data_IF_595687026099
#
_entry.id   IF_595687026099
#
_cell.length_a   1.000
_cell.length_b   1.000
_cell.length_c   1.000
_cell.angle_alpha   90.00
_cell.angle_beta   90.00
_cell.angle_gamma   90.00
#
_symmetry.space_group_name_H-M   'P 1'
#
loop_
_entity.id
_entity.type
_entity.pdbx_description
1 polymer ?
#
# COMPACT_ATOMS: atom_id res chain seq x y z
N UNK A 1 -36.29 7.11 -19.31
CA UNK A 1 -35.33 6.75 -18.27
C UNK A 1 -35.52 6.07 -17.47
N UNK A 2 -35.12 4.68 -16.89
CA UNK A 2 -35.17 4.99 -15.28
C UNK A 2 -34.65 5.55 -14.66
N UNK A 3 -34.64 5.72 -13.71
CA UNK A 3 -33.86 6.77 -12.40
C UNK A 3 -32.73 5.97 -11.97
N UNK A 4 -31.89 6.21 -12.42
CA UNK A 4 -30.57 5.97 -11.54
C UNK A 4 -30.62 5.29 -10.53
N UNK A 5 -30.94 4.34 -10.03
CA UNK A 5 -30.74 4.08 -8.29
C UNK A 5 -29.53 4.62 -7.55
N UNK A 6 -29.61 5.57 -6.86
CA UNK A 6 -28.54 6.34 -6.17
C UNK A 6 -28.16 5.05 -5.72
N UNK A 7 -26.40 5.12 -6.39
CA UNK A 7 -26.10 3.85 -5.10
C UNK A 7 -26.06 4.45 -3.84
N UNK A 8 -26.15 3.34 -2.81
CA UNK A 8 -26.86 4.07 -1.58
C UNK A 8 -25.22 3.89 -0.89
N UNK A 9 -24.73 4.81 -0.07
CA UNK A 9 -23.35 4.96 0.47
C UNK A 9 -23.53 4.78 2.01
N UNK A 10 -22.57 4.28 2.72
CA UNK A 10 -22.34 3.68 4.37
C UNK A 10 -21.26 4.37 4.77
N UNK A 11 -21.21 4.65 5.93
CA UNK A 11 -20.01 4.80 6.62
C UNK A 11 -19.19 3.35 7.36
N UNK A 12 -18.09 3.27 7.63
CA UNK A 12 -17.48 2.46 8.24
C UNK A 12 -16.23 2.99 9.41
N UNK A 13 -16.63 3.27 10.53
CA UNK A 13 -15.20 3.59 11.40
C UNK A 13 -15.09 5.06 10.91
N UNK A 14 -13.41 5.67 10.15
CA UNK A 14 -12.93 6.68 9.55
C UNK A 14 -12.94 6.82 7.89
N UNK A 15 -13.78 5.64 7.48
CA UNK A 15 -13.96 5.35 6.08
C UNK A 15 -15.41 5.60 5.66
N UNK A 16 -15.64 6.51 5.14
CA UNK A 16 -16.96 7.29 4.58
C UNK A 16 -17.47 7.15 2.66
N UNK A 17 -18.71 7.37 2.33
CA UNK A 17 -18.65 7.31 1.20
C UNK A 17 -18.65 5.74 0.49
N UNK A 18 -18.77 4.42 1.28
CA UNK A 18 -18.34 3.68 0.76
C UNK A 18 -19.61 2.38 0.41
N UNK A 19 -19.64 2.09 -0.83
CA UNK A 19 -20.27 1.18 -1.68
C UNK A 19 -21.61 0.51 -0.88
N UNK A 20 -22.57 0.47 -0.96
CA UNK A 20 -23.29 -0.38 -0.43
C UNK A 20 -24.23 -1.62 -1.15
N UNK A 21 -23.46 -2.77 -1.21
CA UNK A 21 -24.28 -3.88 -1.88
C UNK A 21 -25.27 -4.54 -1.51
N UNK A 22 -25.89 -4.84 -2.81
CA UNK A 22 -26.75 -5.49 -2.54
C UNK A 22 -27.43 -7.03 -2.06
N UNK A 23 -28.15 -7.37 -0.93
CA UNK A 23 -28.13 -8.60 -0.24
C UNK A 23 -28.12 -10.15 -1.03
N UNK A 24 -28.50 -9.92 -2.11
CA UNK A 24 -28.35 -10.87 -3.13
C UNK A 24 -27.32 -11.02 -4.03
N UNK A 25 -26.34 -10.23 -3.48
CA UNK A 25 -24.85 -10.59 -3.48
C UNK A 25 -24.29 -11.43 -2.19
N UNK A 26 -24.38 -12.96 -2.09
CA UNK A 26 -24.23 -13.81 -1.03
C UNK A 26 -23.19 -15.12 -1.13
N UNK A 27 -22.58 -15.59 -0.58
CA UNK A 27 -21.99 -17.23 -0.72
C UNK A 27 -21.07 -17.16 -2.20
N UNK A 28 -20.16 -16.07 -1.89
CA UNK A 28 -19.01 -15.75 -2.60
C UNK A 28 -17.80 -16.42 -2.00
N UNK A 29 -16.57 -17.26 -2.67
CA UNK A 29 -15.30 -17.08 -2.52
C UNK A 29 -14.25 -16.64 -3.38
N UNK A 30 -13.46 -16.56 -1.92
CA UNK A 30 -12.19 -15.39 -3.07
C UNK A 30 -10.76 -16.34 -2.72
N UNK A 31 -9.94 -15.93 -3.49
CA UNK A 31 -8.56 -16.45 -3.13
C UNK A 31 -7.73 -14.78 -3.04
N UNK A 32 -6.63 -14.84 -2.51
CA UNK A 32 -6.23 -13.35 -1.65
C UNK A 32 -4.47 -14.32 -1.64
N UNK A 33 -4.15 -13.45 -2.59
CA UNK A 33 -2.93 -13.83 -2.50
C UNK A 33 -1.56 -12.58 -1.80
N UNK A 34 -0.77 -13.52 -1.12
CA UNK A 34 0.40 -12.09 -0.57
C UNK A 34 -0.22 -12.10 0.71
N UNK A 35 -0.96 -13.27 1.17
CA UNK A 35 -2.36 -12.79 2.24
C UNK A 35 -1.61 -12.21 3.91
N UNK A 36 -0.67 -11.93 4.02
CA UNK A 36 0.23 -11.63 5.09
C UNK A 36 1.03 -10.58 4.89
N UNK A 37 0.65 -9.66 3.85
CA UNK A 37 1.74 -8.47 3.32
C UNK A 37 0.15 -7.00 3.03
N UNK A 38 0.96 -5.87 3.22
CA UNK A 38 0.36 -5.14 3.75
C UNK A 38 -1.39 -5.17 3.28
N UNK A 39 -1.38 -5.03 1.59
CA UNK A 39 -2.28 -5.17 1.05
C UNK A 39 -3.58 -6.32 1.30
N UNK A 40 -2.65 -7.57 1.01
CA UNK A 40 -3.74 -9.09 1.40
C UNK A 40 -4.27 -8.94 2.76
N UNK A 41 -3.41 -8.63 3.64
CA UNK A 41 -3.84 -8.88 5.09
C UNK A 41 -5.46 -7.80 5.46
N UNK A 42 -5.08 -6.22 4.69
CA UNK A 42 -6.43 -5.57 4.66
C UNK A 42 -7.83 -5.95 3.53
N UNK A 43 -6.88 -6.26 2.60
CA UNK A 43 -8.15 -7.39 1.93
C UNK A 43 -9.06 -8.22 2.52
N UNK A 44 -8.02 -9.11 3.21
CA UNK A 44 -8.53 -10.56 4.06
C UNK A 44 -9.55 -9.46 5.06
N UNK A 45 -9.14 -8.41 5.83
CA UNK A 45 -10.31 -7.87 6.58
C UNK A 45 -11.14 -7.30 6.50
N UNK A 46 -11.22 -6.61 5.07
CA UNK A 46 -12.25 -6.24 4.74
C UNK A 46 -13.30 -7.04 4.43
N UNK A 47 -12.91 -8.15 3.31
CA UNK A 47 -13.98 -9.03 2.87
C UNK A 47 -14.72 -10.02 4.17
N UNK A 48 -13.74 -10.02 5.27
CA UNK A 48 -14.22 -10.83 6.81
C UNK A 48 -15.21 -9.99 7.40
N UNK A 49 -15.39 -8.38 6.78
CA UNK A 49 -16.54 -7.72 7.29
C UNK A 49 -17.63 -8.00 6.96
N UNK A 50 -18.11 -8.52 5.80
CA UNK A 50 -19.24 -9.46 5.40
C UNK A 50 -19.29 -10.50 5.18
N UNK A 51 -19.33 -11.59 6.32
CA UNK A 51 -19.65 -12.65 6.30
C UNK A 51 -20.82 -13.50 5.57
N UNK A 52 -21.89 -13.02 4.84
CA UNK A 52 -22.96 -13.71 3.92
C UNK A 52 -22.40 -13.24 2.77
N UNK A 53 -21.69 -11.78 2.34
CA UNK A 53 -21.27 -12.07 1.24
C UNK A 53 -20.23 -13.27 0.79
N UNK A 54 -18.83 -13.10 1.93
CA UNK A 54 -18.02 -13.63 1.38
C UNK A 54 -17.75 -14.78 2.32
N UNK A 55 -18.22 -16.18 2.04
CA UNK A 55 -18.60 -17.54 2.89
C UNK A 55 -16.91 -18.02 3.31
N UNK A 56 -16.61 -17.88 2.14
CA UNK A 56 -15.02 -18.83 1.90
C UNK A 56 -13.91 -17.73 1.79
N UNK A 57 -12.81 -17.77 2.17
CA UNK A 57 -11.54 -16.41 1.91
C UNK A 57 -10.08 -17.70 2.20
N UNK A 58 -10.05 -17.88 0.65
CA UNK A 58 -8.49 -18.68 0.67
C UNK A 58 -7.38 -17.56 0.76
N UNK A 59 -6.48 -17.56 1.95
CA UNK A 59 -5.72 -16.70 2.45
C UNK A 59 -3.91 -17.18 1.66
N UNK A 60 -3.20 -17.21 0.59
CA UNK A 60 -1.93 -18.06 -0.53
C UNK A 60 -0.88 -17.41 0.06
N UNK A 61 -0.13 -17.54 0.76
CA UNK A 61 0.86 -17.06 1.52
C UNK A 61 2.03 -18.25 1.55
N UNK A 62 3.41 -17.92 1.83
CA UNK A 62 4.24 -19.15 2.68
C UNK A 62 4.28 -18.95 4.10
N UNK A 63 3.61 -18.42 4.61
CA UNK A 63 3.75 -18.06 5.98
C UNK A 63 1.81 -18.02 6.41
N UNK A 64 1.16 -18.24 7.55
CA UNK A 64 -0.11 -18.09 7.83
C UNK A 64 0.12 -16.58 7.97
N UNK A 65 -1.23 -15.50 7.39
CA UNK A 65 -1.89 -14.29 8.26
C UNK A 65 -2.35 -14.59 9.42
N UNK A 66 -2.28 -13.50 9.85
CA UNK A 66 -2.76 -13.31 11.99
C UNK A 66 -3.91 -13.01 11.60
N UNK A 67 -4.60 -13.93 11.65
CA UNK A 67 -6.34 -13.89 11.52
C UNK A 67 -6.72 -14.05 12.90
N UNK A 68 -7.81 -12.69 13.20
CA UNK A 68 -8.77 -12.95 14.22
C UNK A 68 -9.20 -14.50 14.26
N UNK A 69 -9.26 -14.68 16.15
CA UNK A 69 -10.01 -15.92 16.09
C UNK A 69 -11.31 -15.88 15.56
N UNK A 70 -12.24 -14.95 15.74
CA UNK A 70 -13.72 -14.80 14.83
C UNK A 70 -13.81 -15.14 13.57
N UNK A 71 -12.71 -14.62 12.93
CA UNK A 71 -12.89 -14.99 11.30
C UNK A 71 -11.98 -16.39 10.93
N UNK A 72 -11.35 -17.41 11.85
CA UNK A 72 -10.98 -18.93 11.43
C UNK A 72 -12.06 -19.65 11.09
N UNK A 73 -13.35 -18.96 10.72
CA UNK A 73 -14.09 -20.38 10.27
C UNK A 73 -14.19 -20.37 8.63
N UNK A 74 -13.75 -19.04 8.14
CA UNK A 74 -13.78 -18.27 6.85
C UNK A 74 -12.59 -18.20 6.23
N UNK A 75 -11.29 -18.03 7.06
CA UNK A 75 -10.59 -17.91 6.45
C UNK A 75 -9.56 -19.12 7.11
N UNK A 76 -9.10 -19.28 5.68
CA UNK A 76 -8.73 -20.80 5.02
C UNK A 76 -7.07 -20.55 4.83
N UNK A 77 -6.07 -20.79 5.33
CA UNK A 77 -4.61 -20.62 5.10
C UNK A 77 -4.06 -21.79 4.27
N UNK A 78 -3.60 -21.63 3.00
CA UNK A 78 -3.16 -22.34 1.67
C UNK A 78 -1.67 -21.86 1.65
N UNK A 79 -0.68 -22.87 2.08
CA UNK A 79 0.91 -22.37 2.12
C UNK A 79 1.45 -22.02 0.68
N UNK A 80 1.38 -21.52 0.32
CA UNK A 80 1.75 -21.51 -1.41
C UNK A 80 3.36 -20.36 -1.14
N UNK A 81 4.09 -21.04 -2.02
CA UNK A 81 5.50 -20.64 -2.60
C UNK A 81 5.62 -20.17 -4.07
N UNK A 82 4.72 -19.02 -4.46
CA UNK A 82 4.87 -18.61 -5.84
C UNK A 82 6.08 -18.41 -6.96
N UNK A 83 7.06 -17.95 -5.92
CA UNK A 83 8.54 -18.01 -6.00
C UNK A 83 9.20 -19.40 -6.36
N UNK A 84 9.49 -20.76 -6.01
CA UNK A 84 10.07 -21.65 -5.93
C UNK A 84 9.06 -23.18 -6.65
N UNK A 85 7.98 -23.06 -6.36
CA UNK A 85 7.00 -23.88 -6.67
C UNK A 85 6.89 -24.04 -8.13
N UNK A 86 6.37 -25.08 -9.06
CA UNK A 86 6.17 -24.99 -10.36
C UNK A 86 4.53 -24.76 -10.35
N UNK A 87 4.20 -24.51 -11.46
CA UNK A 87 2.78 -24.47 -11.83
C UNK A 87 1.56 -25.50 -11.87
N UNK A 88 2.43 -26.48 -11.78
CA UNK A 88 1.96 -28.28 -11.52
C UNK A 88 1.84 -28.57 -9.82
N UNK A 89 3.35 -28.28 -8.85
CA UNK A 89 2.73 -28.00 -7.52
C UNK A 89 1.65 -26.90 -6.69
N UNK A 90 1.98 -25.94 -7.53
CA UNK A 90 0.60 -24.93 -6.60
C UNK A 90 -0.64 -25.44 -7.04
N UNK A 91 -1.03 -26.03 -8.54
CA UNK A 91 -2.33 -26.72 -8.93
C UNK A 91 -2.76 -27.76 -8.05
N UNK A 92 -1.64 -28.52 -7.82
CA UNK A 92 -1.97 -29.71 -6.88
C UNK A 92 -2.18 -29.90 -5.86
N UNK A 93 -2.09 -28.35 -4.89
CA UNK A 93 -1.71 -27.82 -3.91
C UNK A 93 -3.48 -27.79 -3.59
N UNK A 94 -3.62 -26.68 -4.77
CA UNK A 94 -5.50 -26.34 -4.93
C UNK A 94 -5.93 -26.97 -4.58
N UNK A 95 -5.98 -27.81 -5.94
CA UNK A 95 -6.92 -29.48 -5.78
C UNK A 95 -7.19 -30.02 -4.40
N UNK A 96 -5.58 -30.52 -4.07
CA UNK A 96 -5.92 -30.99 -2.36
C UNK A 96 -6.71 -30.25 -1.48
N UNK A 97 -6.67 -29.07 -1.51
CA UNK A 97 -7.60 -27.91 -0.85
C UNK A 97 -8.92 -27.95 -0.69
N UNK A 98 -9.42 -28.22 -2.29
CA UNK A 98 -10.94 -28.14 -2.87
C UNK A 98 -10.98 -26.76 -2.96
N UNK A 99 -9.81 -25.77 -3.59
CA UNK A 99 -9.64 -24.56 -3.51
C UNK A 99 -10.74 -24.17 -4.96
N UNK A 100 -11.90 -23.32 -4.99
CA UNK A 100 -12.92 -22.48 -5.88
C UNK A 100 -12.66 -21.17 -5.39
N UNK A 101 -12.89 -20.27 -6.97
CA UNK A 101 -13.14 -18.57 -6.31
C UNK A 101 -14.13 -18.49 -7.19
N UNK A 102 -14.87 -17.36 -6.93
CA UNK A 102 -15.54 -16.38 -7.51
C UNK A 102 -14.80 -15.34 -8.37
N UNK A 103 -13.79 -14.87 -7.19
CA UNK A 103 -12.99 -13.85 -7.23
C UNK A 103 -11.47 -14.26 -6.65
N UNK A 104 -10.87 -13.49 -7.85
CA UNK A 104 -9.68 -13.87 -7.31
C UNK A 104 -8.30 -11.89 -7.11
N UNK A 105 -8.43 -11.87 -6.00
CA UNK A 105 -7.07 -10.81 -5.79
C UNK A 105 -5.52 -11.00 -5.22
N UNK A 106 -5.14 -10.58 -6.15
CA UNK A 106 -3.76 -10.79 -6.63
C UNK A 106 -2.34 -9.75 -5.79
N UNK A 107 -2.03 -10.00 -4.88
CA UNK A 107 -0.95 -9.19 -4.06
C UNK A 107 0.18 -9.40 -3.82
N UNK A 108 0.51 -10.77 -4.17
CA UNK A 108 2.17 -11.78 -4.55
C UNK A 108 2.98 -10.44 -4.80
N UNK A 109 3.91 -10.38 -4.22
CA UNK A 109 5.29 -9.61 -4.62
C UNK A 109 6.84 -9.88 -3.64
N UNK A 110 7.47 -9.64 -4.72
CA UNK A 110 8.93 -10.23 -4.57
C UNK A 110 10.20 -9.09 -4.80
N UNK A 111 10.31 -8.06 -3.97
CA UNK A 111 11.43 -7.04 -4.64
C UNK A 111 12.75 -7.88 -5.04
N UNK A 112 12.64 -8.67 -5.90
CA UNK A 112 14.19 -9.14 -6.50
C UNK A 112 14.70 -8.36 -7.90
N UNK A 113 16.00 -8.83 -8.14
CA UNK A 113 16.50 -7.60 -9.00
C UNK A 113 15.38 -7.76 -10.22
N UNK A 114 15.46 -6.29 -11.38
CA UNK A 114 14.62 -6.43 -12.47
C UNK A 114 14.30 -7.25 -13.23
N UNK A 115 15.28 -8.34 -13.65
CA UNK A 115 15.32 -9.67 -14.82
C UNK A 115 14.20 -9.96 -14.46
N UNK A 116 13.86 -10.78 -13.46
CA UNK A 116 13.24 -11.90 -13.33
C UNK A 116 11.88 -11.78 -11.84
N UNK A 117 11.62 -10.50 -11.59
CA UNK A 117 11.17 -10.84 -9.84
C UNK A 117 9.45 -11.10 -10.40
N UNK A 118 8.68 -9.66 -10.97
CA UNK A 118 7.25 -9.33 -10.83
C UNK A 118 6.44 -10.29 -11.48
N UNK A 119 6.75 -10.48 -12.71
CA UNK A 119 5.90 -11.38 -14.08
C UNK A 119 5.99 -12.69 -13.40
N UNK A 120 6.96 -13.09 -13.07
CA UNK A 120 6.99 -14.74 -13.18
C UNK A 120 6.28 -15.10 -11.82
N UNK A 121 5.67 -14.41 -11.00
CA UNK A 121 4.98 -14.81 -10.05
C UNK A 121 3.31 -14.79 -10.38
N UNK A 122 3.14 -14.15 -10.99
CA UNK A 122 1.77 -14.10 -11.63
C UNK A 122 2.08 -14.77 -12.80
N UNK A 123 2.47 -15.40 -13.49
CA UNK A 123 2.87 -16.82 -14.88
C UNK A 123 2.62 -17.86 -14.09
N UNK A 124 3.07 -18.26 -12.93
CA UNK A 124 3.10 -19.43 -12.15
C UNK A 124 1.75 -19.80 -12.06
N UNK A 125 0.87 -18.71 -11.13
CA UNK A 125 -0.21 -18.71 -10.66
C UNK A 125 -1.09 -18.70 -11.46
N UNK A 126 -1.02 -18.35 -12.44
CA UNK A 126 -2.23 -17.98 -13.74
C UNK A 126 -2.19 -19.51 -14.76
N UNK A 127 -0.86 -19.85 -14.66
CA UNK A 127 -0.45 -21.45 -15.00
C UNK A 127 -0.83 -22.29 -13.99
N UNK A 128 -0.97 -22.48 -12.98
CA UNK A 128 -1.45 -23.30 -12.12
C UNK A 128 -3.03 -23.21 -12.03
N UNK A 129 -4.14 -21.96 -11.94
CA UNK A 129 -5.00 -21.64 -11.81
C UNK A 129 -5.23 -22.67 -12.97
N UNK A 130 -5.02 -22.72 -14.54
CA UNK A 130 -5.65 -23.49 -15.89
C UNK A 130 -5.43 -24.86 -15.41
N UNK A 131 -4.04 -25.36 -14.93
CA UNK A 131 -3.92 -26.57 -14.76
C UNK A 131 -5.21 -27.35 -13.25
N UNK A 132 -5.44 -26.22 -12.52
CA UNK A 132 -6.75 -26.42 -11.30
C UNK A 132 -7.50 -26.43 -11.79
N UNK A 133 -8.12 -26.44 -12.82
CA UNK A 133 -9.51 -25.69 -13.72
C UNK A 133 -10.46 -24.53 -13.02
N UNK A 134 -9.44 -23.73 -12.25
CA UNK A 134 -10.17 -22.49 -11.93
C UNK A 134 -10.12 -21.06 -12.33
N UNK A 135 -11.86 -20.79 -12.82
CA UNK A 135 -11.81 -19.70 -13.48
C UNK A 135 -12.94 -19.06 -13.01
N UNK A 136 -11.71 -17.92 -12.21
CA UNK A 136 -13.25 -16.42 -11.70
C UNK A 136 -13.76 -16.05 -12.43
N UNK A 137 -14.97 -15.34 -12.16
CA UNK A 137 -16.07 -14.68 -12.37
C UNK A 137 -15.10 -12.96 -12.74
N UNK A 138 -13.86 -12.68 -11.94
CA UNK A 138 -13.25 -11.58 -11.88
C UNK A 138 -11.98 -11.81 -11.02
N UNK A 139 -10.47 -11.75 -11.81
CA UNK A 139 -9.44 -11.40 -11.30
C UNK A 139 -8.92 -9.89 -11.02
N UNK A 140 -9.07 -9.27 -9.88
CA UNK A 140 -8.35 -8.22 -9.23
C UNK A 140 -6.33 -8.10 -9.27
N UNK A 141 -5.77 -7.63 -10.36
CA UNK A 141 -4.23 -7.11 -9.84
C UNK A 141 -4.42 -6.00 -9.50
N UNK A 142 -3.34 -5.69 -7.98
CA UNK A 142 -2.86 -4.45 -8.01
C UNK A 142 -1.37 -4.45 -8.53
N UNK A 143 -1.31 -3.44 -9.08
CA UNK A 143 0.30 -2.57 -9.93
C UNK A 143 0.23 -1.77 -8.59
N UNK A 144 0.52 -0.45 -9.23
CA UNK A 144 0.91 0.66 -8.30
C UNK A 144 1.07 2.38 -9.35
N UNK A 145 1.61 3.43 -8.63
CA UNK A 145 1.61 4.33 -9.04
C UNK A 145 3.45 3.74 -9.73
N UNK A 146 4.23 3.53 -9.55
CA UNK A 146 5.49 3.34 -10.88
C UNK A 146 4.60 2.96 -12.20
N UNK A 147 3.27 3.06 -12.58
CA UNK A 147 2.80 2.59 -14.12
C UNK A 147 3.00 3.72 -14.47
N UNK A 148 3.11 5.05 -13.56
CA UNK A 148 3.00 6.68 -14.57
C UNK A 148 4.44 7.19 -14.63
N UNK A 149 5.40 5.98 -13.92
CA UNK A 149 6.95 6.79 -14.11
C UNK A 149 7.31 7.52 -13.10
N UNK A 150 6.43 7.54 -11.71
CA UNK A 150 6.81 8.22 -10.89
C UNK A 150 8.52 8.28 -10.19
N UNK A 151 9.12 7.04 -9.81
CA UNK A 151 9.87 6.63 -9.83
C UNK A 151 11.26 7.24 -10.66
N UNK A 152 10.87 7.31 -11.94
CA UNK A 152 11.78 8.05 -12.98
C UNK A 152 12.18 9.49 -12.61
N UNK A 153 10.96 10.04 -11.94
CA UNK A 153 11.12 11.93 -12.00
C UNK A 153 9.88 12.75 -11.96
N UNK A 154 9.82 13.53 -12.44
CA UNK A 154 8.27 14.04 -12.46
C UNK A 154 7.60 13.79 -13.28
N UNK A 155 6.14 13.67 -13.34
CA UNK A 155 5.23 13.46 -14.13
C UNK A 155 4.13 14.31 -13.92
N UNK A 156 3.30 14.25 -15.42
CA UNK A 156 2.07 15.15 -15.35
C UNK A 156 0.96 14.71 -14.82
N UNK A 157 0.74 15.72 -13.56
CA UNK A 157 -0.59 15.79 -12.36
C UNK A 157 -1.76 16.24 -12.92
N UNK A 158 -2.97 16.07 -13.00
CA UNK A 158 -3.23 14.58 -12.28
C UNK A 158 -3.07 13.17 -12.84
N UNK A 159 -2.62 12.22 -12.38
CA UNK A 159 -2.68 11.07 -12.95
C UNK A 159 -4.28 10.49 -13.43
N UNK A 160 -4.13 9.75 -14.54
CA UNK A 160 -5.32 9.45 -15.68
C UNK A 160 -5.32 7.88 -15.77
N UNK A 161 -5.82 7.14 -15.80
CA UNK A 161 -5.74 5.66 -15.82
C UNK A 161 -5.20 5.62 -17.20
N UNK A 162 -5.93 6.55 -18.15
CA UNK A 162 -5.64 6.22 -19.84
C UNK A 162 -4.08 7.06 -20.38
N UNK A 163 -3.29 7.29 -18.88
CA UNK A 163 -2.11 7.78 -19.45
C UNK A 163 -1.32 6.96 -20.00
N UNK A 164 -0.36 7.05 -20.68
CA UNK A 164 0.52 6.30 -21.77
C UNK A 164 1.50 4.99 -20.69
N UNK A 165 1.59 4.22 -21.32
CA UNK A 165 2.82 3.61 -20.49
C UNK A 165 3.89 4.20 -21.10
N UNK A 166 4.89 4.18 -19.66
CA UNK A 166 6.52 4.97 -19.61
C UNK A 166 7.44 3.75 -19.81
N UNK A 167 7.84 3.63 -21.05
CA UNK A 167 9.30 2.73 -21.49
C UNK A 167 10.67 3.05 -21.20
N UNK A 168 10.74 3.93 -20.34
CA UNK A 168 12.16 4.62 -20.60
C UNK A 168 13.11 3.73 -19.73
N UNK A 169 12.32 2.45 -18.93
CA UNK A 169 13.14 1.59 -17.96
C UNK A 169 12.02 0.39 -18.42
N UNK A 170 12.74 -0.76 -17.92
CA UNK A 170 11.67 -2.15 -17.87
C UNK A 170 10.71 -1.92 -16.94
N UNK A 171 9.61 -1.79 -16.66
CA UNK A 171 8.23 -1.92 -15.71
C UNK A 171 7.69 -2.82 -15.51
N UNK A 172 7.80 -3.73 -14.45
CA UNK A 172 7.39 -4.98 -14.49
C UNK A 172 5.51 -5.48 -14.52
N UNK A 173 5.05 -4.13 -13.70
CA UNK A 173 3.31 -4.08 -14.13
C UNK A 173 3.12 -4.59 -15.70
N UNK A 174 3.76 -3.65 -16.42
CA UNK A 174 3.30 -3.60 -18.10
C UNK A 174 3.24 -5.22 -18.30
N UNK A 175 4.12 -6.19 -18.44
CA UNK A 175 3.56 -7.67 -18.63
C UNK A 175 3.09 -8.52 -17.59
N UNK A 176 3.00 -8.00 -16.40
CA UNK A 176 2.01 -8.34 -15.23
C UNK A 176 0.68 -8.25 -15.81
N UNK A 177 0.02 -6.74 -16.55
CA UNK A 177 -0.98 -6.16 -17.00
C UNK A 177 -1.52 -6.93 -18.32
N UNK A 178 -0.70 -7.02 -19.16
CA UNK A 178 -0.49 -7.81 -20.14
C UNK A 178 -1.37 -10.03 -20.31
N UNK A 179 -0.54 -10.19 -19.21
CA UNK A 179 -0.27 -11.54 -18.94
C UNK A 179 -2.41 -11.56 -18.08
N UNK A 180 -2.15 -10.90 -17.32
CA UNK A 180 -3.61 -10.70 -16.90
C UNK A 180 -4.62 -10.91 -18.11
N UNK A 181 -4.21 -10.25 -19.19
CA UNK A 181 -5.70 -9.43 -20.17
C UNK A 181 -5.70 -11.01 -21.21
N UNK A 182 -4.46 -11.12 -21.30
CA UNK A 182 -4.73 -12.53 -22.49
C UNK A 182 -5.10 -13.97 -21.60
N UNK A 183 -5.06 -13.90 -20.19
CA UNK A 183 -5.83 -15.11 -19.06
C UNK A 183 -6.89 -14.88 -19.62
N UNK A 184 -7.33 -13.74 -19.15
CA UNK A 184 -8.79 -13.17 -19.19
C UNK A 184 -9.26 -13.77 -20.83
N UNK A 185 -8.73 -13.19 -21.50
CA UNK A 185 -9.03 -13.43 -23.06
C UNK A 185 -9.53 -14.99 -23.63
N UNK A 186 -8.49 -15.98 -22.90
CA UNK A 186 -8.78 -17.08 -22.74
C UNK A 186 -9.65 -17.90 -22.16
N UNK A 187 -9.80 -17.33 -21.24
CA UNK A 187 -10.87 -18.18 -20.22
C UNK A 187 -11.98 -17.72 -20.19
N UNK A 188 -12.36 -16.39 -20.50
CA UNK A 188 -13.51 -15.77 -20.28
C UNK A 188 -13.77 -14.90 -18.88
N UNK A 189 -12.78 -14.87 -18.09
CA UNK A 189 -13.06 -14.42 -17.12
C UNK A 189 -12.58 -12.91 -17.17
N UNK A 190 -13.23 -11.85 -16.14
CA UNK A 190 -13.14 -10.42 -16.06
C UNK A 190 -11.79 -9.92 -15.48
N UNK A 191 -11.12 -9.38 -15.64
CA UNK A 191 -10.67 -8.31 -15.17
C UNK A 191 -10.78 -6.90 -14.31
N UNK A 192 -9.97 -6.53 -13.44
CA UNK A 192 -9.41 -5.27 -12.94
C UNK A 192 -8.31 -5.27 -12.44
N UNK A 193 -7.62 -3.86 -12.65
CA UNK A 193 -6.31 -2.93 -12.05
C UNK A 193 -6.63 -1.91 -11.67
N UNK A 194 -5.82 -2.24 -9.85
CA UNK A 194 -6.22 -1.30 -8.95
C UNK A 194 -4.62 -0.86 -9.18
N UNK A 195 -4.50 0.73 -9.09
CA UNK A 195 -3.13 1.35 -8.66
C UNK A 195 -3.05 2.50 -7.76
N UNK A 196 -2.61 1.78 -6.40
CA UNK A 196 -2.31 2.25 -5.24
C UNK A 196 -1.24 3.58 -5.51
N UNK A 197 -1.40 5.14 -4.93
CA UNK A 197 -0.41 5.41 -4.19
C UNK A 197 0.69 4.77 -2.91
N UNK A 198 1.24 5.37 -2.36
CA UNK A 198 1.98 5.06 -1.30
C UNK A 198 1.03 4.12 -0.14
N UNK A 199 1.25 3.05 0.18
CA UNK A 199 0.27 2.25 0.77
C UNK A 199 0.39 2.33 2.34
N UNK A 200 -0.84 2.67 2.92
CA UNK A 200 -0.97 2.71 4.65
C UNK A 200 -1.38 1.61 4.95
N UNK A 201 -0.60 1.06 6.17
CA UNK A 201 -0.68 -0.01 6.57
C UNK A 201 -0.12 -0.33 7.70
N UNK A 202 -0.78 -1.26 8.91
CA UNK A 202 0.05 -2.18 9.90
C UNK A 202 0.08 -3.49 9.35
N UNK A 203 1.49 -3.84 9.51
CA UNK A 203 1.75 -5.34 9.37
C UNK A 203 3.06 -5.61 9.70
N UNK A 204 3.26 -6.99 10.03
CA UNK A 204 4.52 -7.38 10.82
C UNK A 204 5.50 -7.29 9.88
N UNK A 205 6.22 -7.35 8.38
CA UNK A 205 6.73 -7.50 7.76
C UNK A 205 6.25 -6.72 6.36
N UNK A 206 6.68 -6.13 5.97
CA UNK A 206 6.87 -5.18 5.14
C UNK A 206 7.58 -3.53 4.72
N UNK A 207 8.34 -4.81 3.78
CA UNK A 207 9.74 -3.68 3.29
C UNK A 207 9.36 -2.29 2.96
N UNK A 208 8.03 -1.80 1.98
CA UNK A 208 7.85 -1.15 1.05
C UNK A 208 6.70 -0.39 2.49
N UNK A 209 6.59 -0.18 3.25
CA UNK A 209 5.89 0.64 4.11
C UNK A 209 6.50 2.17 5.03
N UNK A 210 5.61 2.77 4.55
CA UNK A 210 5.77 4.38 4.68
C UNK A 210 5.32 4.86 6.30
N UNK A 211 4.52 4.44 7.00
CA UNK A 211 3.88 5.20 8.42
C UNK A 211 4.97 4.50 9.61
N UNK A 212 5.73 3.03 9.25
CA UNK A 212 6.52 2.44 10.08
C UNK A 212 7.79 3.25 10.62
N UNK A 213 8.60 3.47 9.42
CA UNK A 213 9.81 3.90 9.45
C UNK A 213 9.76 5.33 10.49
N UNK A 214 8.73 5.97 9.75
CA UNK A 214 8.08 7.13 10.84
C UNK A 214 7.72 7.63 11.91
N UNK A 215 7.09 6.38 12.39
CA UNK A 215 6.68 6.00 13.56
C UNK A 215 7.94 5.75 14.29
N UNK A 216 8.81 5.30 14.11
CA UNK A 216 10.16 4.65 14.57
C UNK A 216 10.86 6.42 14.60
N UNK A 217 10.82 6.81 13.84
CA UNK A 217 11.84 8.36 13.76
C UNK A 217 11.10 9.39 14.81
N UNK A 218 9.79 9.10 15.03
CA UNK A 218 9.38 10.11 16.14
C UNK A 218 8.87 9.58 17.50
N UNK A 219 9.07 8.17 17.82
CA UNK A 219 9.38 7.38 18.84
C UNK A 219 10.41 7.24 19.65
N UNK A 220 11.90 7.56 18.35
CA UNK A 220 12.99 7.65 19.16
C UNK A 220 13.05 9.07 19.55
N UNK A 221 13.08 10.46 18.88
CA UNK A 221 13.25 11.82 19.14
C UNK A 221 12.40 11.92 20.17
N UNK A 222 10.84 11.87 20.25
CA UNK A 222 10.50 11.65 21.49
C UNK A 222 11.48 11.40 23.19
N UNK A 223 11.73 10.00 22.80
CA UNK A 223 12.50 9.79 23.98
C UNK A 223 14.01 10.00 24.19
N UNK A 224 14.37 10.95 22.59
CA UNK A 224 15.80 11.70 22.94
C UNK A 224 15.17 13.34 23.55
N UNK A 225 13.72 13.67 23.55
CA UNK A 225 13.33 14.80 24.52
C UNK A 225 13.66 15.97 22.70
N UNK A 226 13.91 15.30 21.64
CA UNK A 226 14.30 15.93 20.63
C UNK A 226 13.51 16.55 19.34
N UNK A 227 13.68 17.38 18.95
CA UNK A 227 12.35 17.81 17.72
C UNK A 227 12.39 17.14 16.01
N UNK A 228 11.00 17.09 15.39
CA UNK A 228 11.16 16.47 14.29
C UNK A 228 12.07 17.31 13.60
N UNK A 229 12.91 17.24 13.13
CA UNK A 229 13.51 17.69 11.99
C UNK A 229 13.01 17.33 10.51
N UNK A 230 12.06 18.44 9.80
CA UNK A 230 11.80 17.49 8.40
C UNK A 230 13.31 17.57 7.55
N UNK A 231 13.33 16.23 6.67
CA UNK A 231 14.75 16.10 6.35
C UNK A 231 14.45 16.99 4.70
N UNK A 232 13.53 17.04 3.84
CA UNK A 232 13.39 17.85 2.64
C UNK A 232 13.37 19.04 2.68
N UNK A 233 13.39 20.10 2.30
CA UNK A 233 13.37 21.39 1.69
C UNK A 233 12.14 21.73 1.54
N UNK A 234 12.10 23.11 1.32
CA UNK A 234 10.60 23.57 1.32
C UNK A 234 9.50 23.21 0.38
N UNK A 235 10.02 22.53 -0.79
CA UNK A 235 9.88 22.25 -2.08
C UNK A 235 8.54 20.71 -1.99
N UNK A 236 9.35 20.02 -0.81
CA UNK A 236 9.04 18.78 -0.83
C UNK A 236 8.28 19.17 0.28
N UNK A 237 8.26 20.21 1.02
CA UNK A 237 7.78 20.33 2.46
C UNK A 237 5.89 20.88 2.05
N UNK A 238 5.85 21.29 0.95
CA UNK A 238 4.50 21.75 0.61
C UNK A 238 3.65 21.06 -0.74
N UNK A 239 4.63 19.80 -1.51
CA UNK A 239 4.35 19.15 -2.06
C UNK A 239 2.72 18.52 -1.68
N UNK A 240 1.88 18.71 -2.60
CA UNK A 240 0.53 17.79 -2.43
C UNK A 240 1.08 16.42 -3.24
N UNK A 241 0.79 15.33 -2.26
CA UNK A 241 0.76 13.54 -2.46
C UNK A 241 -0.20 13.13 -1.90
N UNK A 242 -1.02 12.11 -3.41
CA UNK A 242 -1.90 11.10 -2.69
C UNK A 242 -1.42 10.12 -2.01
N UNK A 243 -1.96 9.57 -1.19
CA UNK A 243 -1.42 8.53 -0.25
C UNK A 243 -3.02 7.34 -0.19
N UNK A 244 -2.31 6.15 0.08
CA UNK A 244 -3.44 4.76 -0.49
C UNK A 244 -3.59 4.71 0.84
N UNK A 245 -4.57 4.61 1.78
CA UNK A 245 -4.95 3.38 3.23
C UNK A 245 -5.08 2.24 2.58
N UNK A 246 -4.68 1.32 3.34
CA UNK A 246 -4.20 -0.12 2.53
C UNK A 246 -6.03 -0.76 3.03
N UNK A 247 -7.15 -0.41 3.82
CA UNK A 247 -8.20 -0.49 3.77
C UNK A 247 -8.98 0.40 2.86
N UNK A 248 -8.59 1.71 2.76
CA UNK A 248 -9.56 2.12 1.29
C UNK A 248 -9.23 1.26 -0.10
N UNK A 249 -8.12 0.85 0.04
CA UNK A 249 -7.59 -0.04 -1.12
C UNK A 249 -8.63 -1.25 -1.21
N UNK A 250 -8.79 -1.78 -0.30
CA UNK A 250 -9.26 -3.12 -0.31
C UNK A 250 -10.79 -2.68 -0.44
N UNK A 251 -11.46 -1.57 0.33
CA UNK A 251 -12.97 -1.49 -0.23
C UNK A 251 -13.20 -0.96 -2.11
N UNK A 252 -12.14 -0.15 -2.49
CA UNK A 252 -12.37 -0.09 -4.11
C UNK A 252 -12.06 -1.43 -4.94
N UNK A 253 -11.29 -2.11 -4.37
CA UNK A 253 -11.04 -3.51 -5.07
C UNK A 253 -12.27 -4.29 -4.90
N UNK A 254 -12.74 -4.59 -3.43
CA UNK A 254 -14.05 -5.13 -3.32
C UNK A 254 -14.72 -4.57 -4.37
N UNK A 255 -15.52 -3.24 -4.82
CA UNK A 255 -15.95 -2.89 -4.96
C UNK A 255 -15.83 -2.97 -6.87
N UNK A 256 -14.80 -2.76 -7.69
CA UNK A 256 -13.98 -2.54 -8.63
C UNK A 256 -14.56 -4.71 -9.01
N UNK A 257 -14.17 -5.60 -8.74
CA UNK A 257 -14.92 -7.11 -8.70
C UNK A 257 -16.23 -7.08 -8.68
N UNK A 258 -17.31 -6.68 -7.95
CA UNK A 258 -18.41 -6.45 -7.53
C UNK A 258 -19.73 -5.90 -8.30
N UNK A 259 -19.23 -4.67 -9.00
CA UNK A 259 -19.77 -3.76 -9.90
C UNK A 259 -19.93 -4.22 -10.97
N UNK A 260 -20.72 -4.87 -11.84
CA UNK A 260 -20.40 -4.85 -13.25
C UNK A 260 -20.07 -3.60 -14.23
N UNK A 261 -20.26 -2.60 -13.68
CA UNK A 261 -19.83 -1.44 -14.48
C UNK A 261 -18.31 -1.14 -15.02
N UNK A 262 -17.91 -1.75 -13.33
CA UNK A 262 -16.60 -1.60 -13.29
C UNK A 262 -15.45 -2.97 -14.16
N UNK A 263 -16.44 -3.55 -14.84
CA UNK A 263 -16.00 -4.70 -15.20
C UNK A 263 -14.78 -4.02 -16.63
N UNK A 264 -13.24 -5.02 -16.56
CA UNK A 264 -12.03 -5.06 -17.32
C UNK A 264 -11.69 -3.65 -17.36
N UNK A 265 -11.65 -3.21 -16.29
CA UNK A 265 -11.21 -1.94 -15.89
C UNK A 265 -9.96 -1.44 -15.32
N UNK A 266 -9.54 -0.33 -15.23
CA UNK A 266 -8.15 -0.11 -14.35
C UNK A 266 -8.45 1.40 -13.53
N UNK A 267 -8.11 1.17 -12.09
CA UNK A 267 -8.95 2.65 -11.66
C UNK A 267 -7.77 2.97 -10.39
N UNK A 268 -7.27 3.97 -10.63
CA UNK A 268 -6.48 4.74 -9.60
C UNK A 268 -7.09 4.23 -8.11
N UNK A 269 -6.66 4.66 -7.15
CA UNK A 269 -6.86 4.40 -5.28
C UNK A 269 -6.25 5.52 -5.17
N UNK A 270 -6.60 6.06 -4.47
CA UNK A 270 -6.26 6.97 -3.16
C UNK A 270 -6.97 7.27 -2.31
N UNK A 271 -6.64 8.14 -0.87
CA UNK A 271 -7.79 8.21 -0.07
C UNK A 271 -8.68 9.17 -0.29
N UNK A 272 -8.24 9.84 -1.39
CA UNK A 272 -9.23 11.04 -1.69
C UNK A 272 -9.48 12.56 -0.61
N UNK A 273 -8.11 12.26 0.05
CA UNK A 273 -7.83 13.32 1.52
C UNK A 273 -6.65 14.27 0.76
N UNK A 274 -6.38 15.45 0.04
CA UNK A 274 -5.49 15.88 0.15
C UNK A 274 -4.51 16.19 1.55
N UNK A 275 -3.21 15.49 0.95
CA UNK A 275 -1.84 15.48 1.37
C UNK A 275 -0.85 15.75 1.50
N UNK A 276 0.26 16.20 2.47
CA UNK A 276 1.40 17.50 2.44
C UNK A 276 2.49 16.82 3.83
N UNK A 277 3.07 16.00 3.25
CA UNK A 277 4.11 15.46 4.35
C UNK A 277 4.76 17.23 5.51
N UNK A 278 4.27 18.57 5.02
CA UNK A 278 4.63 19.26 6.08
C UNK A 278 3.64 19.41 6.99
N UNK A 279 2.17 19.44 6.97
CA UNK A 279 1.32 19.38 7.46
C UNK A 279 1.47 18.08 8.54
N UNK A 280 1.81 17.06 7.73
CA UNK A 280 1.62 16.15 8.83
C UNK A 280 2.98 15.54 9.89
N UNK A 281 4.14 16.05 8.97
CA UNK A 281 5.06 16.29 10.06
C UNK A 281 4.67 17.21 11.49
N UNK A 282 4.20 18.47 11.18
CA UNK A 282 3.97 18.92 12.60
C UNK A 282 2.80 18.29 13.37
N UNK A 283 1.71 17.77 12.49
CA UNK A 283 0.76 16.99 13.43
C UNK A 283 1.41 15.39 14.48
N UNK A 284 2.61 14.97 13.11
CA UNK A 284 3.37 13.72 13.94
C UNK A 284 4.01 14.62 15.31
N UNK A 285 4.65 15.32 15.28
CA UNK A 285 5.52 16.03 15.77
C UNK A 285 4.69 16.26 17.64
N UNK A 286 3.30 16.68 17.27
CA UNK A 286 2.30 17.17 17.86
C UNK A 286 1.24 15.46 18.82
N UNK A 287 1.53 14.54 18.30
CA UNK A 287 0.98 13.17 18.51
C UNK A 287 2.03 12.49 19.54
N UNK A 288 3.68 12.81 19.29
CA UNK A 288 4.82 12.61 20.33
C UNK A 288 5.23 13.52 21.21
N UNK A 289 4.60 14.66 21.28
CA UNK A 289 4.46 16.04 22.51
C UNK A 289 5.74 16.31 21.98
N UNK A 290 6.80 16.42 20.68
CA UNK A 290 8.05 17.27 20.91
C UNK A 290 8.06 18.58 19.99
N UNK A 291 8.66 19.14 19.50
CA UNK A 291 8.80 20.41 18.59
C UNK A 291 9.17 19.56 17.41
N UNK A 292 8.90 20.81 16.83
CA UNK A 292 8.76 20.83 14.64
C UNK A 292 9.65 21.97 14.04
N UNK A 293 10.49 21.32 13.85
CA UNK A 293 11.92 22.10 12.91
C UNK A 293 11.60 21.89 11.59
N UNK A 294 11.15 23.20 10.96
CA UNK A 294 10.51 23.59 9.72
C UNK A 294 11.37 23.58 8.63
N UNK A 295 11.62 23.65 6.95
CA UNK A 295 12.58 23.70 6.51
C UNK A 295 13.25 24.92 6.64
N UNK A 296 14.78 25.16 6.56
CA UNK A 296 15.45 26.23 6.51
C UNK A 296 16.16 26.66 5.51
N UNK A 297 15.82 28.01 4.82
CA UNK A 297 16.93 28.07 3.57
C UNK A 297 18.21 28.17 4.01
N UNK A 298 18.94 28.83 5.32
CA UNK A 298 19.76 29.35 5.84
C UNK A 298 20.78 28.22 6.03
N UNK A 299 20.20 26.63 5.96
CA UNK A 299 21.38 25.77 6.42
C UNK A 299 22.14 24.89 4.76
N UNK A 300 22.84 24.50 4.87
CA UNK A 300 23.01 23.50 4.09
C UNK A 300 22.01 22.24 3.76
N UNK A 301 21.93 21.93 2.50
CA UNK A 301 21.54 21.24 1.81
C UNK A 301 22.25 20.23 0.89
N UNK A 302 22.09 18.71 0.69
CA UNK A 302 22.62 17.91 -0.09
C UNK A 302 21.11 17.48 -1.57
N UNK A 303 21.90 17.73 -2.63
CA UNK A 303 21.28 17.70 -3.90
C UNK A 303 21.29 16.36 -4.63
N UNK A 304 20.65 16.39 -5.18
CA UNK A 304 19.95 14.84 -5.51
C UNK A 304 19.04 15.62 -6.73
N UNK A 305 19.45 14.69 -7.98
CA UNK A 305 19.42 15.19 -9.64
C UNK A 305 18.17 13.87 -9.97
N UNK A 306 16.69 14.10 -10.74
CA UNK A 306 16.43 12.94 -10.99
C UNK A 306 17.45 12.12 -12.26
N UNK A 307 17.03 11.18 -12.23
CA UNK A 307 18.12 9.83 -13.16
C UNK A 307 17.93 10.39 -14.81
N UNK A 308 17.13 10.90 -15.21
CA UNK A 308 16.59 11.46 -16.54
C UNK A 308 16.75 12.65 -17.32
N UNK A 309 17.43 12.63 -18.66
CA UNK A 309 17.69 14.00 -19.47
C UNK A 309 17.08 13.73 -20.63
N UNK A 310 16.48 14.29 -20.99
CA UNK A 310 14.69 14.96 -20.60
C UNK A 310 14.40 14.23 -19.67
N UNK A 311 13.18 14.60 -18.60
CA UNK A 311 12.46 13.71 -17.87
C UNK A 311 11.88 13.06 -18.44
N UNK A 312 11.19 11.73 -17.23
CA UNK A 312 10.10 10.69 -18.02
C UNK A 312 9.21 11.68 -18.87
N UNK A 313 8.57 11.17 -19.72
CA UNK A 313 7.95 11.26 -20.92
C UNK A 313 8.29 12.72 -21.97
N UNK A 314 9.82 13.25 -21.96
CA UNK A 314 10.25 14.03 -22.64
C UNK A 314 9.78 15.44 -22.57
N UNK A 315 9.43 16.16 -21.43
CA UNK A 315 8.75 17.35 -21.14
C UNK A 315 9.79 17.80 -19.84
N UNK A 316 10.21 19.01 -19.89
CA UNK A 316 10.41 19.91 -18.88
C UNK A 316 11.74 19.19 -18.39
N UNK A 317 12.44 20.47 -17.37
CA UNK A 317 14.00 20.19 -17.34
C UNK A 317 14.27 18.77 -16.61
N UNK A 318 15.38 18.35 -15.94
CA UNK A 318 15.55 17.27 -14.85
C UNK A 318 15.30 17.92 -13.25
N UNK A 319 14.97 17.05 -12.95
CA UNK A 319 14.03 17.29 -11.27
C UNK A 319 15.52 17.81 -10.60
N UNK A 320 15.77 18.34 -9.76
CA UNK A 320 16.66 18.93 -8.48
C UNK A 320 15.99 18.79 -7.21
N UNK A 321 16.41 17.70 -6.22
CA UNK A 321 15.70 17.67 -4.99
C UNK A 321 16.74 18.21 -4.28
N UNK A 322 16.52 18.78 -3.11
CA UNK A 322 17.54 18.95 -2.30
C UNK A 322 16.84 18.34 -0.36
N UNK A 323 17.46 17.89 0.18
CA UNK A 323 17.73 17.83 1.58
C UNK A 323 18.98 17.46 2.38
N UNK A 324 18.28 17.52 3.73
CA UNK A 324 19.29 17.77 4.78
C UNK A 324 20.14 16.72 5.57
N UNK A 325 19.37 15.05 5.15
CA UNK A 325 19.87 14.41 5.78
C UNK A 325 18.74 13.17 5.34
N UNK A 326 18.74 12.31 5.23
CA UNK A 326 17.76 10.97 5.15
C UNK A 326 17.79 10.24 6.29
N UNK A 327 16.44 9.81 6.76
CA UNK A 327 16.06 8.86 7.86
C UNK A 327 16.98 7.59 7.88
N UNK A 328 17.49 7.00 6.89
CA UNK A 328 18.77 5.93 6.71
C UNK A 328 20.04 6.27 7.63
N UNK A 329 20.28 7.07 7.27
CA UNK A 329 21.69 7.55 7.98
C UNK A 329 21.04 8.38 8.88
N UNK A 330 20.18 9.31 9.50
CA UNK A 330 19.48 9.09 10.85
C UNK A 330 19.58 7.96 11.83
N UNK A 331 18.96 6.57 11.24
CA UNK A 331 18.63 5.47 11.80
C UNK A 331 20.44 4.83 12.33
N UNK A 332 21.04 4.93 11.40
CA UNK A 332 22.95 4.67 11.75
C UNK A 332 23.49 4.95 13.00
N UNK A 333 22.69 6.51 13.19
CA UNK A 333 23.69 7.31 14.43
C UNK A 333 23.75 6.46 15.72
N UNK A 334 25.04 6.17 16.48
CA UNK A 334 24.88 5.51 17.93
C UNK A 334 23.55 5.88 19.07
N UNK A 335 23.38 7.38 19.21
CA UNK A 335 22.53 7.93 20.11
C UNK A 335 20.75 6.92 19.39
N UNK A 336 20.79 6.92 18.30
CA UNK A 336 19.49 6.60 18.10
C UNK A 336 19.12 4.90 18.35
N UNK A 337 20.70 4.30 18.07
CA UNK A 337 20.74 2.88 18.20
C UNK A 337 20.39 2.55 19.39
N UNK A 338 21.02 3.44 20.61
CA UNK A 338 21.00 3.35 22.34
C UNK A 338 19.71 3.62 22.11
N UNK A 339 19.06 4.70 21.99
CA UNK A 339 17.62 4.94 22.31
C UNK A 339 16.77 3.92 21.75
N UNK A 340 16.92 3.19 20.75
CA UNK A 340 15.74 2.37 20.18
C UNK A 340 16.17 1.32 20.96
N UNK A 341 17.06 0.48 21.30
CA UNK A 341 17.44 -0.43 22.47
C UNK A 341 16.41 -0.52 23.62
N UNK A 342 16.53 0.91 24.31
CA UNK A 342 15.89 1.23 25.29
C UNK A 342 14.52 0.83 25.30
N UNK A 343 13.76 1.70 24.57
CA UNK A 343 12.57 1.90 23.95
C UNK A 343 11.85 0.67 23.67
N UNK A 344 12.80 -0.57 23.10
CA UNK A 344 12.38 -2.70 22.48
C UNK A 344 12.27 -2.88 24.22
N UNK A 345 13.21 -2.39 24.94
CA UNK A 345 13.15 -3.14 26.69
C UNK A 345 11.89 -2.54 26.88
N UNK A 346 11.75 -1.57 26.79
CA UNK A 346 10.85 -0.48 27.90
C UNK A 346 8.89 -1.33 27.52
N UNK A 347 9.01 -0.91 26.23
CA UNK A 347 8.06 -1.09 25.98
C UNK A 347 7.60 -2.64 25.09
N UNK A 348 8.93 -3.80 25.40
CA UNK A 348 8.58 -5.12 25.10
C UNK A 348 8.21 -4.65 23.67
N UNK A 349 8.71 -4.13 22.71
CA UNK A 349 9.02 -4.60 21.13
C UNK A 349 9.58 -5.97 20.50
N UNK A 350 9.37 -6.28 19.25
CA UNK A 350 9.34 -7.45 18.71
C UNK A 350 10.44 -7.18 17.33
N UNK A 351 10.33 -5.80 16.81
CA UNK A 351 10.78 -5.45 15.52
C UNK A 351 12.26 -4.82 16.11
N UNK A 352 13.14 -4.81 15.65
CA UNK A 352 14.48 -4.01 15.10
C UNK A 352 14.65 -3.41 13.97
N UNK A 353 14.56 -2.53 13.41
CA UNK A 353 14.84 -2.13 12.18
C UNK A 353 15.73 -1.28 12.02
N UNK A 354 16.67 -1.13 13.27
CA UNK A 354 17.43 -0.23 13.44
C UNK A 354 19.44 -0.76 13.50
N UNK A 355 19.21 -1.66 13.98
CA UNK A 355 20.70 -2.50 14.44
C UNK A 355 21.13 -3.12 13.67
N UNK A 356 20.52 -3.29 12.40
CA UNK A 356 21.14 -3.88 11.28
C UNK A 356 20.96 -3.00 10.05
N UNK A 357 22.12 -3.28 9.58
CA UNK A 357 22.26 -1.50 8.05
C UNK A 357 21.46 -2.42 6.98
N UNK A 358 21.45 -3.52 6.59
CA UNK A 358 20.63 -4.34 5.55
C UNK A 358 18.64 -3.91 5.68
N UNK A 359 18.36 -3.73 7.10
CA UNK A 359 17.14 -3.21 7.52
C UNK A 359 17.15 -2.11 7.68
N UNK A 360 17.93 -1.40 8.06
CA UNK A 360 17.56 0.08 7.68
C UNK A 360 17.68 0.92 6.35
N UNK A 361 18.16 0.20 5.56
CA UNK A 361 18.63 0.39 4.28
C UNK A 361 16.73 -0.14 3.52
N UNK A 362 16.63 -0.93 4.07
CA UNK A 362 15.32 -1.97 3.48
C UNK A 362 14.03 -0.84 3.70
N UNK A 363 14.03 -0.36 5.29
CA UNK A 363 12.88 0.41 5.62
C UNK A 363 12.61 1.51 6.25
N UNK A 364 13.97 2.42 6.06
CA UNK A 364 13.59 3.84 6.13
C UNK A 364 13.83 4.03 4.49
N UNK A 365 15.08 3.33 3.75
CA UNK A 365 15.14 3.99 2.04
C UNK A 365 13.43 4.08 1.52
N UNK A 366 12.61 3.34 1.40
CA UNK A 366 11.22 3.55 1.03
C UNK A 366 10.67 5.25 1.48
N UNK A 367 10.40 5.57 2.94
CA UNK A 367 10.23 6.46 3.70
C UNK A 367 11.17 7.77 2.77
N UNK A 368 12.94 7.95 2.59
CA UNK A 368 13.51 8.62 2.05
C UNK A 368 13.08 8.98 0.80
N UNK A 369 12.44 7.68 -0.13
CA UNK A 369 12.04 7.94 -1.62
C UNK A 369 10.94 9.21 -1.00
N UNK A 370 10.13 8.69 -1.17
CA UNK A 370 8.92 9.29 -0.34
C UNK A 370 8.84 10.77 0.26
N UNK A 371 9.61 11.01 0.94
CA UNK A 371 10.14 12.19 1.62
C UNK A 371 10.93 13.25 1.07
N UNK A 372 12.08 12.50 0.33
CA UNK A 372 13.22 13.21 -0.43
C UNK A 372 12.79 14.06 -2.18
N UNK A 373 12.57 12.63 -2.55
CA UNK A 373 12.07 12.61 -4.17
C UNK A 373 10.81 13.17 -4.51
N UNK A 374 9.96 13.88 -3.68
CA UNK A 374 8.89 14.55 -3.78
C UNK A 374 8.87 15.63 -4.77
N UNK A 375 7.60 15.22 -5.72
CA UNK A 375 7.06 16.17 -6.87
C UNK A 375 5.54 15.56 -6.41
N UNK A 376 5.13 16.62 -6.73
CA UNK A 376 3.48 16.67 -6.33
C UNK A 376 3.10 15.30 -7.14
N UNK A 377 2.32 14.46 -6.64
CA UNK A 377 1.58 13.13 -7.17
C UNK A 377 0.31 13.09 -6.61
N UNK A 378 -0.71 12.94 -8.08
CA UNK A 378 -2.44 13.13 -7.73
C UNK A 378 -2.79 12.48 -8.35
N UNK A 379 -3.55 11.36 -8.29
CA UNK A 379 -4.51 10.81 -8.76
C UNK A 379 -5.79 11.49 -9.68
N UNK A 380 -6.01 10.71 -10.43
CA UNK A 380 -7.47 11.70 -10.80
C UNK A 380 -8.63 10.14 -10.64
N UNK A 381 -9.97 10.86 -9.51
CA UNK A 381 -10.33 9.75 -9.28
C UNK A 381 -11.81 9.84 -9.91
N UNK A 382 -12.01 10.26 -10.66
CA UNK A 382 -13.10 10.96 -11.58
C UNK A 382 -13.61 9.56 -12.22
N UNK A 383 -12.87 8.56 -12.73
CA UNK A 383 -13.23 7.15 -13.34
C UNK A 383 -13.98 6.58 -12.22
N UNK A 384 -13.57 6.33 -11.17
CA UNK A 384 -13.99 5.35 -9.83
C UNK A 384 -15.35 5.76 -9.46
N UNK A 385 -15.18 7.55 -9.19
CA UNK A 385 -16.60 8.45 -9.58
C UNK A 385 -17.81 8.55 -10.03
N UNK A 386 -17.29 8.04 -11.48
CA UNK A 386 -18.51 8.35 -12.36
C UNK A 386 -18.72 6.89 -12.47
N UNK A 387 -18.71 5.68 -11.97
CA UNK A 387 -18.88 4.65 -11.75
C UNK A 387 -19.43 3.92 -10.61
N UNK A 388 -19.22 5.08 -9.41
CA UNK A 388 -20.42 5.08 -8.44
C UNK A 388 -19.68 4.45 -7.30
N UNK A 389 -17.92 4.64 -7.30
CA UNK A 389 -17.36 4.38 -5.71
C UNK A 389 -17.11 6.03 -5.53
N UNK A 390 -17.30 6.28 -4.25
CA UNK A 390 -17.16 7.66 -3.39
C UNK A 390 -16.28 7.19 -2.48
N UNK A 391 -15.47 6.31 -2.13
CA UNK A 391 -15.16 6.20 -0.72
C UNK A 391 -14.02 7.08 -0.51
N UNK A 392 -13.82 7.51 0.43
CA UNK A 392 -13.02 8.67 1.41
C UNK A 392 -12.28 8.07 3.01
N UNK A 393 -11.19 8.53 2.95
CA UNK A 393 -10.66 9.01 4.12
C UNK A 393 -9.76 10.13 5.02
N UNK A 394 -9.86 10.40 5.83
CA UNK A 394 -9.01 11.35 6.47
C UNK A 394 -7.53 10.59 6.46
N UNK A 395 -6.62 11.34 5.27
CA UNK A 395 -5.13 10.18 5.66
C UNK A 395 -4.56 10.78 6.92
N UNK A 396 -4.57 11.76 7.19
CA UNK A 396 -3.89 12.09 8.51
C UNK A 396 -4.67 11.29 10.19
N UNK A 397 -5.78 10.83 9.99
CA UNK A 397 -6.53 10.30 10.54
C UNK A 397 -6.02 8.81 10.44
N UNK A 398 -6.22 8.05 9.33
CA UNK A 398 -5.67 6.70 8.86
C UNK A 398 -4.27 6.70 9.54
N UNK A 399 -3.35 7.74 9.02
CA UNK A 399 -1.90 7.44 9.34
C UNK A 399 -1.73 7.35 10.88
N UNK A 400 -2.52 7.48 12.08
CA UNK A 400 -2.89 7.64 13.41
C UNK A 400 -2.80 6.18 13.70
N UNK A 401 -4.09 5.74 13.53
CA UNK A 401 -4.58 4.09 13.46
C UNK A 401 -3.37 3.61 12.74
N UNK A 402 -3.02 3.60 12.12
CA UNK A 402 -1.88 2.53 11.41
C UNK A 402 -0.92 2.58 12.54
N UNK A 403 0.15 4.04 13.17
CA UNK A 403 0.54 3.63 14.35
C UNK A 403 0.03 2.93 15.42
N UNK A 404 -1.18 3.39 15.81
CA UNK A 404 -1.48 2.65 17.23
C UNK A 404 -1.65 1.65 16.51
N UNK A 405 -2.48 0.74 15.61
CA UNK A 405 -1.86 -0.48 15.15
C UNK A 405 -0.73 -1.12 15.13
N UNK A 406 0.52 -0.68 14.94
CA UNK A 406 1.54 -0.73 15.12
C UNK A 406 2.38 -1.16 16.42
N UNK A 407 1.52 -0.50 17.46
CA UNK A 407 1.62 -0.64 19.08
C UNK A 407 1.07 -1.80 19.10
N UNK A 408 -0.21 -2.02 18.95
CA UNK A 408 -1.16 -3.00 18.97
C UNK A 408 0.39 -4.51 18.94
N UNK A 409 1.16 -4.71 17.41
CA UNK A 409 1.44 -5.16 17.17
C UNK A 409 2.99 -5.50 17.69
N UNK A 410 3.44 -4.77 18.91
CA UNK A 410 4.62 -4.33 19.34
C UNK A 410 5.71 -4.39 18.41
N UNK A 411 5.24 -3.68 17.23
CA UNK A 411 6.32 -2.78 16.43
C UNK A 411 6.79 -1.17 16.86
N UNK A 412 5.62 -0.67 17.56
CA UNK A 412 5.98 0.78 17.99
C UNK A 412 5.79 0.73 19.70
N UNK A 413 5.97 1.98 19.86
CA UNK A 413 5.73 2.32 21.63
C UNK A 413 4.40 2.55 21.34
N UNK A 414 3.69 2.84 22.55
CA UNK A 414 1.93 3.07 22.24
C UNK A 414 2.74 4.96 22.22
N UNK A 415 1.19 5.75 21.39
CA UNK A 415 1.62 6.99 21.11
C UNK A 415 1.21 7.60 22.58
N UNK A 416 2.10 8.67 22.98
CA UNK A 416 2.46 9.28 23.72
C UNK A 416 0.74 9.82 24.06
N UNK A 417 0.04 9.84 25.37
CA UNK A 417 -1.13 10.40 26.08
C UNK A 417 -0.90 11.82 25.68
N UNK A 418 -1.53 12.88 25.23
CA UNK A 418 -1.88 13.83 25.44
C UNK A 418 -1.60 14.70 26.94
N UNK A 419 -0.91 15.63 26.88
CA UNK A 419 -0.56 16.38 28.05
C UNK A 419 -1.48 17.15 28.61
N UNK A 420 -2.40 16.78 29.31
CA UNK A 420 -3.90 17.25 30.19
C UNK A 420 -3.01 19.04 30.34
N UNK A 421 -3.30 19.96 28.74
CA UNK A 421 -3.02 21.26 29.21
C UNK A 421 -4.66 21.66 30.21
N UNK A 422 -3.47 22.29 31.44
CA UNK A 422 -4.11 22.67 32.00
C UNK A 422 -4.32 23.87 31.34
N UNK A 423 -6.22 23.87 31.30
CA UNK A 423 -6.31 25.62 30.91
C UNK A 423 -6.51 26.25 32.19
#
# INVERSE_FOLDING_TARGET
MPASASSAVQTKGIYHGLPVFPESIKGLTAIVTGANGISGDHMIRVLAESPERWTTIYAMSRRPPAVPRKWKTKVHHIPLDFLNSSPEELAETMKKHGVKADYIFFFAYVQTEPKEGGGALLRRFLDALKQAAITPKRFMLQTGAKNYGIHLGPTINPQHESDPRVTLEPNFYYPQEDMLFEYCRQTGAGWNVVRPSYILGAVKDAAMNLAYPLGVFAAVQSYLGKPLVYPGDITSFHAVVDLSTAMMNAYIEEWAVLDPKAANEAFNASDGSPFSFGKFWIQLAKWYGVGCELPDENVAYNTMQTAYEPPPRGFGPRGTHRYRYTLTEWAGQPEVQVAWKALMKEYNLESDPISNEQDRARIFGFADSALLGVTALQFNMDKAHKLGFFGTVDTVESMRKVLEEFADLKMLPPLPKPKSVSL
#
